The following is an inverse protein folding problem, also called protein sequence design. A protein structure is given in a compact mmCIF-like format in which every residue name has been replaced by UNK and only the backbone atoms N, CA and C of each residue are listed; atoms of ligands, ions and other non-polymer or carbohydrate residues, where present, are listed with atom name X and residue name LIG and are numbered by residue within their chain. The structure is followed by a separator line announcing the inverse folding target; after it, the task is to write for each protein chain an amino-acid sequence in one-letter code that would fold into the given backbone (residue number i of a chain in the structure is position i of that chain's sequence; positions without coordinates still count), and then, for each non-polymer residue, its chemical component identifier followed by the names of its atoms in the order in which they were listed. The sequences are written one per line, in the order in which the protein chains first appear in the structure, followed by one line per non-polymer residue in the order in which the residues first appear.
data_IF_089456457350
#
_entry.id   IF_089456457350
#
_cell.length_a   1.000
_cell.length_b   1.000
_cell.length_c   1.000
_cell.angle_alpha   90.00
_cell.angle_beta   90.00
_cell.angle_gamma   90.00
#
_symmetry.space_group_name_H-M   'P 1'
#
loop_
_entity.id
_entity.type
_entity.pdbx_description
1 polymer ?
#
# COMPACT_ATOMS: atom_id res chain seq x y z
N UNK A 1 31.90 10.66 15.61
CA UNK A 1 31.34 10.07 15.80
C UNK A 1 30.21 11.08 15.79
N UNK A 2 30.34 12.42 15.02
CA UNK A 2 29.21 13.30 14.87
C UNK A 2 28.12 13.01 14.11
N UNK A 3 28.63 12.30 12.61
CA UNK A 3 28.03 12.16 11.37
C UNK A 3 26.46 11.50 11.77
N UNK A 4 26.46 10.26 12.74
CA UNK A 4 25.24 9.79 12.80
C UNK A 4 24.27 10.28 13.67
N UNK A 5 24.37 11.83 14.19
CA UNK A 5 23.59 12.10 14.74
C UNK A 5 22.59 13.16 14.06
N UNK A 6 23.34 13.60 12.87
CA UNK A 6 22.69 14.95 11.84
C UNK A 6 21.47 13.45 11.21
N UNK A 7 22.03 12.66 10.40
CA UNK A 7 20.73 11.61 9.81
C UNK A 7 19.73 10.83 10.65
N UNK A 8 19.93 10.87 11.62
CA UNK A 8 18.33 10.14 12.27
C UNK A 8 17.50 11.34 13.05
N UNK A 9 18.08 12.79 12.54
CA UNK A 9 16.80 13.77 12.66
C UNK A 9 15.99 14.40 11.68
N UNK A 10 16.92 13.93 10.61
CA UNK A 10 16.27 14.52 8.93
C UNK A 10 15.20 14.37 8.35
N UNK A 11 14.19 13.05 9.47
CA UNK A 11 12.89 12.54 8.44
C UNK A 11 11.94 11.61 9.61
N UNK A 12 11.59 12.96 10.44
CA UNK A 12 10.72 12.66 11.17
C UNK A 12 8.98 12.08 10.86
N UNK A 13 9.02 11.72 9.78
CA UNK A 13 8.02 11.01 9.00
C UNK A 13 8.02 9.42 9.76
N UNK A 14 7.35 9.76 10.96
CA UNK A 14 7.18 7.91 11.58
C UNK A 14 6.41 6.88 10.12
N UNK A 15 7.29 6.15 10.17
CA UNK A 15 6.82 5.33 8.85
C UNK A 15 5.89 4.80 8.54
N UNK A 16 4.98 4.29 10.33
CA UNK A 16 3.64 3.10 10.16
C UNK A 16 2.71 4.21 9.92
N UNK A 17 1.72 5.52 10.10
CA UNK A 17 1.18 6.79 9.24
C UNK A 17 1.95 6.75 7.97
N UNK A 18 3.26 6.81 7.40
CA UNK A 18 3.03 6.93 5.84
C UNK A 18 3.19 5.54 5.38
N UNK A 19 3.11 4.36 5.44
CA UNK A 19 2.75 3.19 4.78
C UNK A 19 1.39 2.96 4.89
N UNK A 20 -0.47 3.09 5.80
CA UNK A 20 -0.58 3.22 6.26
C UNK A 20 -1.77 4.22 5.03
N UNK A 21 -1.11 5.82 5.31
CA UNK A 21 -1.59 7.10 3.95
C UNK A 21 -1.58 6.08 2.42
N UNK A 22 -0.36 5.11 2.01
CA UNK A 22 0.07 4.74 0.81
C UNK A 22 -1.20 3.71 0.81
N UNK A 23 -1.15 2.90 1.56
CA UNK A 23 -2.40 2.24 1.39
C UNK A 23 -3.78 2.36 1.41
N UNK A 24 -3.71 3.27 1.76
CA UNK A 24 -5.40 4.20 1.72
C UNK A 24 -5.36 5.04 0.03
N UNK A 25 -4.38 5.27 -0.60
CA UNK A 25 -4.28 6.12 -1.55
C UNK A 25 -4.64 4.63 -2.58
N UNK A 26 -3.80 3.48 -2.50
CA UNK A 26 -4.15 2.48 -3.80
C UNK A 26 -5.67 1.88 -3.65
N UNK A 27 -6.31 2.22 -2.49
CA UNK A 27 -7.78 1.28 -2.11
C UNK A 27 -8.60 1.54 -3.38
N UNK A 28 -8.67 2.65 -3.51
CA UNK A 28 -10.31 2.80 -4.28
C UNK A 28 -10.11 2.38 -5.96
N UNK A 29 -8.92 2.29 -6.06
CA UNK A 29 -8.42 1.75 -7.61
C UNK A 29 -8.39 -0.42 -7.26
N UNK A 30 -7.83 -0.53 -6.38
CA UNK A 30 -8.24 -1.86 -5.80
C UNK A 30 -9.49 -2.84 -5.87
N UNK A 31 -10.67 -1.57 -4.84
CA UNK A 31 -12.12 -2.34 -4.96
C UNK A 31 -12.77 -1.77 -6.81
N UNK A 32 -12.00 -1.42 -7.43
CA UNK A 32 -12.67 -1.13 -8.56
C UNK A 32 -11.95 -1.64 -9.71
N UNK A 33 -10.30 -2.36 -9.69
CA UNK A 33 -10.42 -3.09 -10.75
C UNK A 33 -10.75 -4.58 -10.09
N UNK A 34 -10.80 -5.13 -9.17
CA UNK A 34 -11.39 -6.39 -8.66
C UNK A 34 -12.73 -6.12 -8.25
N UNK A 35 -13.69 -5.24 -8.80
CA UNK A 35 -15.06 -5.07 -8.65
C UNK A 35 -16.19 -5.74 -7.22
N UNK A 36 -15.17 -5.03 -6.38
CA UNK A 36 -15.62 -5.73 -4.88
C UNK A 36 -16.30 -4.57 -4.30
N UNK A 37 -17.79 -5.39 -4.52
CA UNK A 37 -19.29 -4.23 -3.99
C UNK A 37 -18.63 -3.96 -2.04
N UNK A 38 -17.58 -3.38 -1.63
CA UNK A 38 -17.75 -3.09 -0.33
C UNK A 38 -17.51 -1.45 -0.06
N UNK A 39 -18.17 -0.86 0.83
CA UNK A 39 -18.29 0.87 0.78
C UNK A 39 -16.91 1.21 0.92
N UNK A 40 -16.40 2.29 0.32
CA UNK A 40 -14.43 2.53 0.55
C UNK A 40 -14.00 2.68 2.17
N UNK A 41 -15.19 3.49 2.72
CA UNK A 41 -15.28 3.72 4.49
C UNK A 41 -15.23 2.34 5.03
N UNK A 42 -16.02 1.32 5.14
CA UNK A 42 -15.47 -0.34 5.45
C UNK A 42 -14.43 -0.66 5.06
N UNK A 43 -14.01 -0.67 3.75
CA UNK A 43 -12.61 -1.09 3.37
C UNK A 43 -11.35 -0.33 4.26
N UNK A 44 -11.30 0.57 3.93
CA UNK A 44 -10.42 2.06 4.78
C UNK A 44 -10.61 1.79 6.69
N UNK A 45 -11.59 1.09 7.20
CA UNK A 45 -11.93 0.31 8.70
C UNK A 45 -10.94 -1.00 8.95
N UNK A 46 -11.22 -1.78 7.28
CA UNK A 46 -10.60 -3.80 7.57
C UNK A 46 -9.42 -2.73 8.10
N UNK A 47 -8.17 -1.96 7.35
CA UNK A 47 -7.17 -1.66 6.94
C UNK A 47 -6.55 -1.16 8.33
N UNK A 48 -7.43 -0.16 9.05
CA UNK A 48 -7.03 0.53 10.34
C UNK A 48 -7.21 -0.40 11.07
N UNK A 49 -8.21 -1.93 11.01
CA UNK A 49 -7.99 -2.85 11.95
C UNK A 49 -6.92 -3.76 12.19
N UNK A 50 -6.01 -3.57 11.01
CA UNK A 50 -4.88 -4.70 10.51
C UNK A 50 -4.03 -3.95 11.23
N UNK A 51 -3.99 -1.92 10.95
CA UNK A 51 -2.63 -1.64 11.92
C UNK A 51 -2.90 -1.88 13.66
N UNK A 52 -4.11 -1.69 14.14
CA UNK A 52 -4.39 -1.63 15.26
C UNK A 52 -4.26 -2.97 16.51
N UNK A 53 -3.91 -4.29 15.39
CA UNK A 53 -4.09 -5.97 16.02
C UNK A 53 -2.23 -5.54 16.31
N UNK A 54 -1.57 -5.11 15.70
CA UNK A 54 -0.31 -4.99 15.67
C UNK A 54 0.30 -4.54 16.72
N UNK A 55 -0.74 -2.94 17.49
CA UNK A 55 -0.34 -1.70 17.68
C UNK A 55 0.31 -1.95 19.44
N UNK A 56 0.22 -3.22 19.56
CA UNK A 56 0.98 -3.91 21.44
C UNK A 56 2.10 -4.24 20.73
N UNK A 57 3.03 -4.36 19.81
CA UNK A 57 4.08 -4.57 19.36
C UNK A 57 4.86 -3.45 19.42
N UNK A 58 5.91 -4.06 20.71
CA UNK A 58 7.02 -2.85 21.49
C UNK A 58 8.63 -3.00 21.24
N UNK A 59 8.93 -4.55 20.65
CA UNK A 59 10.13 -4.42 19.96
C UNK A 59 10.35 -3.98 18.62
N UNK A 60 11.66 -2.91 18.32
CA UNK A 60 11.68 -2.24 17.15
C UNK A 60 11.61 -3.34 16.22
N UNK A 61 13.09 -3.94 16.49
CA UNK A 61 13.18 -4.91 15.05
C UNK A 61 11.77 -5.39 14.78
N UNK A 62 10.75 -6.00 15.53
CA UNK A 62 9.63 -6.38 14.91
C UNK A 62 8.77 -5.53 14.28
N UNK A 63 9.08 -4.45 14.89
CA UNK A 63 7.82 -3.41 14.24
C UNK A 63 8.75 -3.07 12.64
N UNK A 64 9.86 -2.47 12.73
CA UNK A 64 10.64 -2.69 11.33
C UNK A 64 10.12 -3.34 10.48
N UNK A 65 10.41 -4.83 10.50
CA UNK A 65 10.43 -6.24 10.20
C UNK A 65 8.79 -6.41 9.35
N UNK A 66 7.54 -5.58 10.62
CA UNK A 66 6.38 -5.74 10.09
C UNK A 66 6.07 -4.26 8.97
N UNK A 67 6.63 -3.28 9.19
CA UNK A 67 6.57 -2.52 8.52
C UNK A 67 7.35 -2.54 6.62
N UNK A 68 8.10 -3.18 6.50
CA UNK A 68 8.69 -3.78 5.52
C UNK A 68 8.18 -4.60 4.83
N UNK A 69 7.63 -5.62 5.49
CA UNK A 69 6.38 -6.57 4.93
C UNK A 69 5.04 -5.40 4.30
N UNK A 70 4.51 -4.79 5.21
CA UNK A 70 3.70 -4.04 4.60
C UNK A 70 4.00 -3.10 3.09
N UNK A 71 5.05 -2.76 3.20
CA UNK A 71 5.90 -1.95 1.66
C UNK A 71 5.63 -3.09 0.95
N UNK A 72 6.41 -4.38 0.80
CA UNK A 72 6.48 -5.46 -0.17
C UNK A 72 5.06 -5.67 -0.37
N UNK A 73 4.23 -6.19 0.91
CA UNK A 73 2.70 -6.54 0.00
C UNK A 73 1.85 -5.17 -0.49
N UNK A 74 1.88 -3.87 -0.02
CA UNK A 74 1.57 -2.69 -1.01
C UNK A 74 2.34 -2.63 -2.51
N UNK A 75 3.53 -3.14 -2.54
CA UNK A 75 3.94 -2.49 -3.76
C UNK A 75 3.40 -4.00 -4.76
N UNK A 76 3.46 -5.53 -4.15
CA UNK A 76 2.72 -6.34 -5.10
C UNK A 76 1.51 -5.94 -5.25
N UNK A 77 0.71 -5.48 -4.55
CA UNK A 77 -0.97 -5.35 -5.13
C UNK A 77 -0.52 -3.67 -6.04
N UNK A 78 0.12 -3.05 -6.25
CA UNK A 78 0.42 -1.78 -7.05
C UNK A 78 1.13 -2.39 -8.71
N UNK A 79 1.78 -3.67 -8.95
CA UNK A 79 2.40 -4.25 -9.96
C UNK A 79 0.99 -5.33 -10.31
N UNK A 80 0.41 -5.13 -9.03
CA UNK A 80 -0.54 -6.30 -10.26
C UNK A 80 -2.19 -5.44 -10.87
N UNK A 81 -1.64 -4.46 -9.84
CA UNK A 81 -3.10 -3.24 -10.16
C UNK A 81 -2.40 -2.67 -11.69
N UNK A 82 -1.20 -2.63 -12.17
CA UNK A 82 -0.36 -2.11 -13.64
C UNK A 82 -0.93 -3.34 -14.47
N UNK A 83 -0.57 -4.87 -14.05
CA UNK A 83 -0.90 -5.49 -14.99
C UNK A 83 -2.64 -5.82 -15.31
N UNK A 84 -3.06 -5.28 -14.06
CA UNK A 84 -4.69 -5.31 -14.74
C UNK A 84 -5.35 -4.79 -15.71
N UNK A 85 -4.96 -2.99 -15.48
CA UNK A 85 -4.87 -2.07 -16.29
C UNK A 85 -4.33 -2.36 -17.75
N UNK A 86 -2.95 -2.95 -17.92
CA UNK A 86 -2.82 -2.70 -19.46
C UNK A 86 -2.93 -4.02 -20.19
N UNK A 87 -3.61 -4.81 -19.57
CA UNK A 87 -4.04 -6.01 -19.86
C UNK A 87 -5.69 -5.17 -20.72
N UNK A 88 -6.82 -5.03 -19.63
CA UNK A 88 -7.45 -4.06 -20.28
C UNK A 88 -7.33 -3.21 -21.67
N UNK A 89 -6.22 -2.46 -21.47
CA UNK A 89 -5.87 -1.28 -22.47
C UNK A 89 -5.35 -2.48 -23.43
N UNK A 90 -4.88 -3.52 -23.64
CA UNK A 90 -4.29 -4.10 -24.66
C UNK A 90 -5.08 -4.69 -25.33
N UNK A 91 -6.57 -5.30 -24.84
CA UNK A 91 -7.55 -5.67 -25.64
C UNK A 91 -8.29 -4.93 -26.43
N UNK A 92 -8.58 -3.58 -25.60
CA UNK A 92 -8.67 -2.61 -26.24
C UNK A 92 -8.74 -2.12 -27.86
N UNK A 93 -7.17 -1.68 -27.31
CA UNK A 93 -6.03 -1.61 -28.82
C UNK A 93 -6.45 -2.78 -29.71
N UNK A 94 -6.53 -3.68 -29.25
CA UNK A 94 -6.72 -5.03 -30.04
C UNK A 94 -8.03 -4.94 -30.98
N UNK A 95 -9.16 -4.90 -29.81
CA UNK A 95 -10.55 -4.45 -30.55
C UNK A 95 -10.62 -3.40 -31.43
N UNK A 96 -9.43 -1.93 -31.29
CA UNK A 96 -9.21 -0.78 -31.78
C UNK A 96 -8.86 -1.44 -33.19
N UNK A 97 -7.42 -2.66 -33.48
CA UNK A 97 -7.29 -2.32 -34.53
C UNK A 97 -7.14 -3.57 -35.40
N UNK A 98 -8.39 -4.55 -35.25
CA UNK A 98 -9.35 -5.14 -36.02
C UNK A 98 -10.53 -4.74 -36.68
N UNK A 99 -10.56 -3.40 -36.71
CA UNK A 99 -12.01 -2.61 -37.20
C UNK A 99 -11.11 -1.77 -38.34
#
# INVERSE_FOLDING_TARGET
MALNLALKNATTTSPVPTLYRSMLRELPKVLSIYDIDMPLLEAQQKIKTHFTINGAVKDERVKEILIAKGYMELEEVRHSLELSLLAENKLFAAVFLLR
#
